data_IF_624498686797
#
_entry.id   IF_624498686797
#
_cell.length_a   1.000
_cell.length_b   1.000
_cell.length_c   1.000
_cell.angle_alpha   90.00
_cell.angle_beta   90.00
_cell.angle_gamma   90.00
#
_symmetry.space_group_name_H-M   'P 1'
#
loop_
_entity.id
_entity.type
_entity.pdbx_description
1 polymer ?
#
# COMPACT_ATOMS: atom_id res chain seq x y z
N UNK A 1 14.72 -8.99 -10.40
CA UNK A 1 14.03 -9.99 -11.30
C UNK A 1 12.95 -10.27 -10.38
N UNK A 2 13.69 -11.10 -9.42
CA UNK A 2 12.39 -11.78 -8.32
C UNK A 2 11.28 -10.96 -7.74
N UNK A 3 12.17 -9.86 -7.63
CA UNK A 3 10.58 -8.60 -6.67
C UNK A 3 9.61 -8.07 -7.89
N UNK A 4 10.05 -8.19 -8.95
CA UNK A 4 9.54 -7.81 -10.04
C UNK A 4 8.32 -8.91 -10.51
N UNK A 5 8.73 -9.97 -10.50
CA UNK A 5 7.81 -11.09 -10.62
C UNK A 5 6.87 -11.33 -9.39
N UNK A 6 7.49 -11.18 -8.51
CA UNK A 6 6.48 -11.04 -7.01
C UNK A 6 5.66 -9.74 -7.23
N UNK A 7 5.61 -8.68 -7.60
CA UNK A 7 5.28 -7.70 -7.95
C UNK A 7 3.89 -7.90 -8.50
N UNK A 8 4.16 -8.31 -10.07
CA UNK A 8 3.15 -9.23 -10.67
C UNK A 8 2.44 -10.11 -10.16
N UNK A 9 2.87 -11.24 -9.57
CA UNK A 9 1.78 -12.33 -9.46
C UNK A 9 1.16 -11.76 -7.85
N UNK A 10 1.38 -10.80 -7.05
CA UNK A 10 0.34 -10.21 -6.58
C UNK A 10 -0.92 -9.26 -7.04
N UNK A 11 -0.26 -8.91 -8.01
CA UNK A 11 -1.46 -8.05 -8.77
C UNK A 11 -1.82 -9.25 -9.82
N UNK A 12 -1.64 -10.29 -10.18
CA UNK A 12 -2.59 -11.17 -10.62
C UNK A 12 -3.13 -12.35 -9.70
N UNK A 13 -3.19 -12.05 -8.72
CA UNK A 13 -4.17 -12.92 -7.58
C UNK A 13 -3.14 -13.82 -7.24
N UNK A 14 -2.23 -14.26 -7.11
CA UNK A 14 -1.19 -15.09 -6.62
C UNK A 14 -0.47 -14.51 -5.53
N UNK A 15 -0.40 -14.45 -4.82
CA UNK A 15 0.56 -13.61 -3.88
C UNK A 15 1.04 -14.83 -3.17
N UNK A 16 0.40 -16.15 -2.94
CA UNK A 16 1.22 -16.90 -2.40
C UNK A 16 2.38 -17.75 -2.99
N UNK A 17 2.37 -16.68 -4.31
CA UNK A 17 3.07 -17.79 -4.87
C UNK A 17 4.58 -16.94 -4.57
N UNK A 18 4.43 -15.70 -4.40
CA UNK A 18 5.68 -15.20 -4.02
C UNK A 18 6.04 -15.45 -2.71
N UNK A 19 5.01 -15.64 -1.82
CA UNK A 19 5.36 -16.13 -0.17
C UNK A 19 6.26 -17.42 0.07
N UNK A 20 6.12 -18.66 -1.48
CA UNK A 20 6.39 -19.81 -1.39
C UNK A 20 8.01 -19.50 -1.96
N UNK A 21 7.87 -18.80 -2.98
CA UNK A 21 8.92 -18.13 -3.49
C UNK A 21 9.99 -17.44 -2.35
N UNK A 22 9.89 -16.63 -1.78
CA UNK A 22 10.97 -16.22 -0.72
C UNK A 22 11.52 -17.31 0.25
N UNK A 23 10.23 -17.96 0.79
CA UNK A 23 10.75 -19.32 1.63
C UNK A 23 11.70 -20.34 1.34
N UNK A 24 11.18 -21.23 -0.07
CA UNK A 24 11.78 -21.86 -1.10
C UNK A 24 13.50 -21.05 -1.35
N UNK A 25 13.79 -19.99 -1.79
CA UNK A 25 15.00 -19.07 -1.75
C UNK A 25 15.62 -19.49 -0.10
N UNK A 26 15.31 -19.13 0.83
CA UNK A 26 15.55 -19.05 2.13
C UNK A 26 15.96 -20.08 2.40
N UNK A 27 15.16 -21.19 2.27
CA UNK A 27 16.01 -22.68 2.54
C UNK A 27 16.89 -23.24 1.00
N UNK A 28 16.69 -23.36 0.50
CA UNK A 28 17.38 -23.61 -0.80
C UNK A 28 19.04 -22.30 -0.52
N UNK A 29 19.00 -21.51 -0.18
CA UNK A 29 19.91 -20.30 0.41
C UNK A 29 20.80 -20.80 1.44
N UNK A 30 20.45 -21.61 2.60
CA UNK A 30 20.84 -22.21 3.79
C UNK A 30 21.74 -23.64 3.70
N UNK A 31 20.71 -24.36 2.30
CA UNK A 31 21.16 -25.45 1.85
C UNK A 31 22.40 -25.39 1.38
N UNK A 32 22.52 -24.79 0.55
CA UNK A 32 23.68 -25.02 -0.89
C UNK A 32 24.49 -23.99 -0.07
N UNK A 33 24.60 -23.30 0.87
CA UNK A 33 25.61 -22.26 1.36
C UNK A 33 26.48 -23.09 2.45
N UNK A 34 25.69 -24.40 2.93
CA UNK A 34 25.93 -25.22 3.93
C UNK A 34 27.13 -26.33 3.17
N UNK A 35 26.34 -26.87 1.94
CA UNK A 35 26.94 -27.66 0.98
C UNK A 35 28.28 -26.71 0.50
N UNK A 36 28.47 -25.98 0.36
CA UNK A 36 29.27 -25.24 -0.77
C UNK A 36 30.59 -24.51 0.35
N UNK A 37 30.38 -24.54 1.31
CA UNK A 37 31.00 -24.19 2.15
C UNK A 37 31.49 -25.49 3.05
N UNK A 38 30.86 -26.31 3.84
CA UNK A 38 30.94 -27.18 4.54
C UNK A 38 31.38 -28.76 3.61
N UNK A 39 31.05 -28.94 2.58
CA UNK A 39 30.96 -30.34 1.94
C UNK A 39 31.84 -29.84 1.15
N UNK A 40 32.19 -28.81 0.37
CA UNK A 40 32.89 -28.59 -0.98
C UNK A 40 33.95 -27.66 -0.44
N UNK A 41 34.17 -26.96 0.22
CA UNK A 41 34.93 -26.03 1.25
C UNK A 41 35.55 -24.72 0.11
N UNK A 42 34.44 -23.97 -0.42
CA UNK A 42 34.99 -23.23 -1.62
C UNK A 42 34.71 -21.72 -1.07
N UNK A 43 34.75 -21.53 0.22
CA UNK A 43 34.48 -20.45 0.87
C UNK A 43 33.61 -19.54 0.64
N UNK A 44 34.36 -17.92 0.20
CA UNK A 44 33.55 -17.22 0.02
C UNK A 44 32.91 -17.20 -1.93
N UNK A 45 33.68 -17.85 -2.35
CA UNK A 45 33.42 -17.74 -3.94
C UNK A 45 31.85 -18.91 -3.61
N UNK A 46 32.28 -20.02 -2.76
CA UNK A 46 31.01 -20.71 -2.80
C UNK A 46 29.67 -19.91 -1.92
N UNK A 47 29.95 -19.29 -1.22
CA UNK A 47 28.61 -18.56 -0.62
C UNK A 47 28.16 -17.33 -1.90
N UNK A 48 28.61 -16.70 -2.67
CA UNK A 48 27.82 -16.20 -3.87
C UNK A 48 27.42 -16.65 -4.38
N UNK A 49 27.78 -18.23 -4.97
CA UNK A 49 27.53 -19.17 -5.93
C UNK A 49 26.15 -19.34 -5.26
N UNK A 50 25.66 -20.13 -4.24
CA UNK A 50 24.66 -20.88 -3.42
C UNK A 50 23.56 -19.97 -3.24
N UNK A 51 23.78 -18.38 -2.78
CA UNK A 51 22.88 -17.34 -3.35
C UNK A 51 22.51 -17.10 -4.53
N UNK A 52 23.06 -17.43 -5.73
CA UNK A 52 22.83 -16.92 -6.67
C UNK A 52 21.97 -18.10 -7.37
N UNK A 53 22.35 -19.35 -7.09
CA UNK A 53 21.67 -20.62 -7.07
C UNK A 53 20.02 -20.18 -6.73
N UNK A 54 19.87 -19.91 -5.57
CA UNK A 54 18.86 -20.06 -4.58
C UNK A 54 18.16 -18.90 -4.80
N UNK A 55 18.22 -17.68 -5.09
CA UNK A 55 17.65 -16.62 -6.10
C UNK A 55 16.85 -17.33 -7.61
N UNK A 56 17.77 -17.80 -8.66
CA UNK A 56 17.28 -18.54 -9.34
C UNK A 56 16.24 -19.92 -9.26
N UNK A 57 16.43 -20.50 -8.09
CA UNK A 57 15.12 -21.83 -7.36
C UNK A 57 14.01 -20.11 -7.22
N UNK A 58 13.99 -19.40 -6.77
CA UNK A 58 12.84 -18.53 -6.53
C UNK A 58 12.08 -17.60 -7.63
N UNK A 59 13.05 -17.57 -8.49
CA UNK A 59 13.04 -16.78 -10.23
C UNK A 59 11.75 -18.10 -10.91
N UNK A 60 12.30 -19.60 -11.13
CA UNK A 60 11.89 -20.51 -11.27
C UNK A 60 10.43 -20.78 -10.11
N UNK A 61 10.25 -20.65 -9.25
CA UNK A 61 8.92 -20.54 -8.41
C UNK A 61 7.63 -19.92 -9.03
N UNK A 62 8.24 -18.90 -9.29
CA UNK A 62 7.53 -17.27 -9.68
C UNK A 62 7.09 -17.17 -10.92
N UNK A 63 8.24 -18.33 -12.33
CA UNK A 63 7.71 -18.22 -13.31
C UNK A 63 6.59 -19.45 -13.76
N UNK A 64 6.55 -20.38 -12.96
CA UNK A 64 5.38 -21.25 -12.89
C UNK A 64 4.03 -20.56 -13.03
N UNK A 65 3.90 -19.32 -12.52
CA UNK A 65 2.70 -18.83 -12.73
C UNK A 65 1.96 -17.91 -14.25
N UNK A 66 2.99 -18.21 -15.13
CA UNK A 66 3.00 -18.32 -16.25
C UNK A 66 2.08 -19.62 -16.98
N UNK A 67 2.60 -20.35 -16.50
CA UNK A 67 2.09 -21.76 -17.35
C UNK A 67 0.71 -22.43 -15.99
N UNK A 68 0.04 -21.59 -15.39
CA UNK A 68 -1.27 -21.43 -14.78
C UNK A 68 -2.28 -21.25 -15.58
N UNK A 69 -3.30 -21.75 -15.76
CA UNK A 69 -4.56 -21.41 -15.79
C UNK A 69 -5.36 -19.69 -15.13
N UNK A 70 -5.02 -19.47 -14.40
CA UNK A 70 -5.17 -17.99 -13.83
C UNK A 70 -4.04 -17.09 -14.39
N UNK A 71 -3.45 -17.38 -15.22
CA UNK A 71 -2.60 -16.23 -15.53
C UNK A 71 -3.38 -14.89 -16.29
N UNK A 72 -3.12 -13.94 -15.97
CA UNK A 72 -3.48 -12.70 -17.10
C UNK A 72 -2.69 -12.41 -17.48
N UNK A 73 -0.91 -12.09 -17.49
CA UNK A 73 0.05 -11.77 -16.94
C UNK A 73 0.25 -11.83 -18.63
N UNK A 74 0.60 -11.10 -19.87
CA UNK A 74 0.82 -11.61 -20.87
C UNK A 74 2.45 -10.48 -21.33
N UNK A 75 3.48 -11.49 -21.47
CA UNK A 75 4.86 -10.75 -22.39
C UNK A 75 4.66 -9.65 -23.55
N UNK A 76 5.27 -8.91 -23.17
CA UNK A 76 4.31 -7.78 -24.73
C UNK A 76 6.12 -7.53 -24.94
N UNK A 77 6.14 -7.11 -26.32
CA UNK A 77 7.78 -6.19 -26.89
C UNK A 77 7.76 -5.26 -26.24
N UNK A 78 8.65 -4.71 -25.39
CA UNK A 78 9.07 -3.52 -24.35
C UNK A 78 9.40 -2.42 -25.49
N UNK A 79 9.63 -2.79 -26.87
CA UNK A 79 9.91 -1.43 -27.96
C UNK A 79 9.35 0.15 -28.20
N UNK A 80 7.87 -0.53 -28.25
CA UNK A 80 7.16 0.47 -28.80
C UNK A 80 6.86 1.15 -27.53
N UNK A 81 6.60 1.00 -26.21
CA UNK A 81 6.48 1.41 -24.85
C UNK A 81 7.92 2.15 -24.05
N UNK A 82 8.70 2.31 -24.87
CA UNK A 82 9.88 3.24 -24.20
C UNK A 82 9.41 4.30 -24.15
N UNK A 83 8.96 5.39 -24.20
CA UNK A 83 8.33 6.31 -24.12
C UNK A 83 7.47 6.50 -22.38
N UNK A 84 7.09 5.54 -21.82
CA UNK A 84 6.58 5.23 -20.44
C UNK A 84 7.61 4.95 -19.46
N UNK A 85 9.03 4.70 -19.95
CA UNK A 85 9.87 4.63 -19.06
C UNK A 85 10.56 5.57 -17.91
N UNK A 86 9.96 6.62 -18.74
CA UNK A 86 10.71 8.04 -18.08
C UNK A 86 9.23 7.95 -16.61
N UNK A 87 7.95 7.86 -16.62
CA UNK A 87 7.57 7.43 -16.00
C UNK A 87 7.85 6.23 -14.96
N UNK A 88 7.98 5.17 -15.75
CA UNK A 88 8.43 4.05 -14.26
C UNK A 88 9.46 4.76 -13.64
N UNK A 89 10.91 5.06 -14.24
CA UNK A 89 11.86 5.43 -13.16
C UNK A 89 11.39 6.57 -12.60
N UNK A 90 10.59 7.08 -12.89
CA UNK A 90 10.14 8.43 -11.54
C UNK A 90 9.23 7.67 -10.48
N UNK A 91 8.39 7.02 -10.79
CA UNK A 91 7.86 6.27 -9.59
C UNK A 91 8.75 5.58 -8.46
N UNK A 92 9.77 4.93 -9.45
CA UNK A 92 11.03 4.45 -8.73
C UNK A 92 11.71 5.12 -8.04
N UNK A 93 11.78 6.21 -7.98
CA UNK A 93 13.04 7.04 -7.05
C UNK A 93 13.01 7.16 -6.20
N UNK A 94 11.81 7.53 -5.03
CA UNK A 94 11.90 7.15 -3.95
C UNK A 94 12.75 5.87 -3.52
N UNK A 95 12.35 4.89 -3.76
CA UNK A 95 13.01 3.56 -3.50
C UNK A 95 14.72 3.47 -3.56
N UNK A 96 15.06 3.93 -4.91
CA UNK A 96 16.05 4.14 -5.52
C UNK A 96 17.04 5.28 -4.54
N UNK A 97 16.50 6.72 -4.27
CA UNK A 97 17.22 7.48 -3.18
C UNK A 97 17.03 6.91 -1.85
N UNK A 98 15.95 5.81 -1.33
CA UNK A 98 16.63 4.76 -0.29
C UNK A 98 17.58 4.52 0.16
N UNK A 99 18.03 3.71 -1.06
CA UNK A 99 19.10 2.76 -1.19
C UNK A 99 20.15 3.49 -1.16
N UNK A 100 20.41 4.65 -1.96
CA UNK A 100 21.83 5.37 -1.89
C UNK A 100 21.61 6.06 -0.75
N UNK A 101 20.71 6.86 -0.03
CA UNK A 101 21.13 7.53 1.46
C UNK A 101 21.02 6.52 2.43
N UNK A 102 20.80 5.04 2.45
CA UNK A 102 21.38 4.04 3.53
C UNK A 102 22.66 3.67 2.96
N UNK A 103 23.45 3.43 1.90
CA UNK A 103 24.71 3.22 1.79
C UNK A 103 25.78 4.52 2.52
N UNK A 104 24.90 5.58 1.74
CA UNK A 104 26.39 6.66 2.48
C UNK A 104 26.09 6.78 4.24
N UNK A 105 24.58 6.43 4.48
CA UNK A 105 24.61 6.82 5.66
C UNK A 105 25.65 5.76 6.75
N UNK A 106 25.33 4.30 5.68
CA UNK A 106 26.47 3.21 6.47
C UNK A 106 27.53 3.70 6.72
N UNK A 107 28.77 3.77 5.25
CA UNK A 107 29.21 4.38 5.51
C UNK A 107 30.09 5.39 6.55
N UNK A 108 29.14 6.59 6.57
CA UNK A 108 29.65 7.26 7.59
C UNK A 108 29.47 6.92 8.82
N UNK A 109 28.24 5.87 9.43
CA UNK A 109 28.30 5.72 10.78
C UNK A 109 29.59 4.81 10.85
N UNK A 110 29.95 3.86 10.17
CA UNK A 110 31.65 3.17 10.33
C UNK A 110 32.35 3.68 10.43
N UNK A 111 32.60 4.95 9.77
CA UNK A 111 34.18 5.64 9.79
C UNK A 111 33.95 6.69 10.37
N UNK A 112 32.73 6.73 11.26
CA UNK A 112 32.30 7.73 12.72
C UNK A 112 32.55 6.61 13.82
N UNK A 113 32.33 5.83 13.63
CA UNK A 113 32.72 4.89 14.71
C UNK A 113 34.18 4.45 15.36
N UNK A 114 34.78 4.05 13.57
CA UNK A 114 35.44 4.07 14.15
C UNK A 114 36.72 5.33 14.27
N UNK A 115 36.59 6.34 14.25
CA UNK A 115 37.38 7.70 14.80
C UNK A 115 37.20 7.75 16.09
N UNK A 116 35.96 7.78 16.82
CA UNK A 116 35.73 7.91 18.23
C UNK A 116 35.26 7.38 18.78
N UNK A 117 35.25 5.83 19.03
CA UNK A 117 35.03 4.44 19.48
C UNK A 117 36.37 3.57 19.33
N UNK A 118 35.19 2.27 18.67
CA UNK A 118 36.64 1.09 18.41
C UNK A 118 35.47 0.22 17.74
N UNK A 119 36.65 -0.60 17.73
CA UNK A 119 35.88 -1.93 16.42
C UNK A 119 34.90 -2.44 16.88
N UNK A 120 34.90 -2.11 18.36
CA UNK A 120 33.66 -2.93 19.24
C UNK A 120 32.37 -2.28 18.64
N UNK A 121 32.43 -1.06 18.93
CA UNK A 121 31.20 -0.50 17.72
C UNK A 121 30.84 -0.57 16.66
N UNK A 122 31.93 -0.94 15.58
CA UNK A 122 31.61 -1.21 14.59
C UNK A 122 31.01 -2.40 14.54
N UNK A 123 31.45 -3.34 15.36
CA UNK A 123 30.63 -4.82 15.47
C UNK A 123 29.31 -4.52 15.77
N UNK A 124 29.03 -4.00 17.03
CA UNK A 124 27.70 -3.44 17.09
C UNK A 124 26.97 -2.94 16.47
N UNK A 125 27.28 -2.40 15.05
CA UNK A 125 26.66 -1.31 14.10
C UNK A 125 26.27 -2.51 13.09
N UNK A 126 27.19 -3.57 12.69
CA UNK A 126 26.82 -4.48 12.32
C UNK A 126 25.92 -5.68 12.33
N UNK A 127 25.57 -5.94 13.78
CA UNK A 127 24.65 -6.73 14.41
C UNK A 127 23.86 -5.65 14.33
N UNK A 128 23.23 -4.57 14.44
CA UNK A 128 22.55 -3.55 14.45
C UNK A 128 21.45 -3.49 13.23
N UNK A 129 22.10 -3.81 11.98
CA UNK A 129 22.00 -4.06 10.32
C UNK A 129 21.15 -5.21 10.54
N UNK A 130 21.65 -6.34 11.17
CA UNK A 130 20.92 -7.80 11.00
C UNK A 130 19.43 -7.05 11.56
N UNK A 131 19.52 -6.90 12.82
CA UNK A 131 18.74 -6.45 13.98
C UNK A 131 17.18 -5.54 12.95
N UNK A 132 18.15 -4.79 13.02
CA UNK A 132 17.29 -3.40 11.39
C UNK A 132 16.44 -4.60 10.32
N UNK A 133 16.84 -5.40 9.72
CA UNK A 133 16.82 -5.92 8.90
C UNK A 133 15.51 -6.65 9.03
N UNK A 134 15.47 -7.42 10.16
CA UNK A 134 13.87 -7.94 11.11
C UNK A 134 13.41 -7.07 11.22
N UNK A 135 13.55 -5.77 11.89
CA UNK A 135 12.35 -5.07 12.45
C UNK A 135 11.82 -4.59 11.13
N UNK A 136 12.52 -3.90 10.23
CA UNK A 136 11.94 -3.21 8.89
C UNK A 136 10.90 -4.49 8.29
N UNK A 137 11.14 -5.79 8.47
CA UNK A 137 9.94 -6.61 7.66
C UNK A 137 8.64 -6.20 8.18
N UNK A 138 7.95 -5.29 9.30
CA UNK A 138 6.91 -5.04 9.93
C UNK A 138 6.56 -3.98 8.99
N UNK A 139 7.61 -3.19 8.67
CA UNK A 139 7.59 -2.27 8.13
C UNK A 139 7.28 -2.13 6.36
N UNK A 140 8.06 -2.82 6.03
CA UNK A 140 7.92 -3.04 4.55
C UNK A 140 6.81 -3.99 4.37
N UNK A 141 6.49 -4.88 4.94
CA UNK A 141 4.99 -5.82 5.04
C UNK A 141 3.76 -4.81 5.33
N UNK A 142 3.58 -3.61 5.91
CA UNK A 142 2.61 -2.60 6.01
C UNK A 142 2.58 -1.65 4.33
N UNK A 143 4.12 -1.42 4.56
CA UNK A 143 4.11 -0.30 3.16
C UNK A 143 3.76 -1.11 2.16
N UNK A 144 4.12 -2.53 1.24
CA UNK A 144 3.56 -2.57 0.49
C UNK A 144 1.87 -3.13 0.20
N UNK A 145 1.48 -3.38 1.65
CA UNK A 145 0.04 -3.47 1.67
C UNK A 145 -0.68 -1.94 1.45
N UNK A 146 0.10 -1.07 2.14
CA UNK A 146 -0.21 0.19 1.46
C UNK A 146 -0.63 0.70 0.38
N UNK A 147 0.76 0.46 -0.55
CA UNK A 147 1.10 1.47 -1.88
C UNK A 147 0.13 0.66 -2.80
N UNK A 148 -0.46 -0.95 -2.39
CA UNK A 148 -1.45 -1.61 -3.37
C UNK A 148 -2.58 -0.74 -3.19
N UNK A 149 -3.37 -0.76 -1.82
CA UNK A 149 -4.42 -0.76 -1.66
C UNK A 149 -4.61 0.75 -2.23
N UNK A 150 -3.63 1.65 -1.80
CA UNK A 150 -3.68 3.34 -1.64
C UNK A 150 -4.00 3.09 -3.36
N UNK A 151 -3.20 2.60 -4.04
CA UNK A 151 -3.30 2.61 -5.53
C UNK A 151 -4.30 2.44 -6.48
N UNK A 152 -4.89 1.45 -5.93
CA UNK A 152 -6.26 0.64 -6.60
C UNK A 152 -7.47 2.22 -6.01
N UNK A 153 -7.78 2.86 -4.30
CA UNK A 153 -8.93 3.51 -4.53
C UNK A 153 -8.28 4.87 -4.70
N UNK A 154 -7.10 5.12 -5.24
CA UNK A 154 -6.46 6.31 -5.53
C UNK A 154 -7.35 6.10 -7.06
N UNK A 155 -7.20 5.12 -7.93
CA UNK A 155 -7.54 5.37 -9.24
C UNK A 155 -9.34 4.64 -9.40
N UNK A 156 -9.48 4.67 -8.36
CA UNK A 156 -11.18 4.98 -7.97
C UNK A 156 -12.06 6.55 -7.48
N UNK A 157 -10.76 7.18 -7.19
CA UNK A 157 -11.16 8.09 -6.11
C UNK A 157 -11.67 8.21 -4.86
N UNK A 158 -11.78 7.28 -4.51
CA UNK A 158 -12.38 6.48 -3.23
C UNK A 158 -11.76 7.24 -1.79
N UNK A 159 -11.82 8.25 -1.55
CA UNK A 159 -11.41 9.25 -0.39
C UNK A 159 -11.47 8.39 0.68
N UNK A 160 -12.64 8.12 1.24
CA UNK A 160 -13.34 7.43 2.25
C UNK A 160 -12.00 5.88 2.48
N UNK A 161 -12.21 5.50 1.36
CA UNK A 161 -11.17 3.84 1.36
C UNK A 161 -9.83 4.42 1.50
N UNK A 162 -9.38 5.51 0.63
CA UNK A 162 -7.73 5.75 1.53
C UNK A 162 -7.94 6.01 2.31
N UNK A 163 -8.42 6.66 3.69
CA UNK A 163 -8.74 7.17 4.62
C UNK A 163 -8.61 5.39 5.39
N UNK A 164 -9.66 5.00 4.97
CA UNK A 164 -9.94 3.65 6.53
C UNK A 164 -8.40 2.88 5.81
N UNK A 165 -8.13 2.54 4.69
CA UNK A 165 -6.55 1.92 4.28
C UNK A 165 -5.25 2.66 5.54
N UNK A 166 -5.16 4.07 5.47
CA UNK A 166 -4.02 4.69 6.29
C UNK A 166 -4.38 4.53 8.05
N UNK A 167 -5.68 4.98 8.00
CA UNK A 167 -5.88 4.15 9.48
C UNK A 167 -5.89 3.22 9.97
N UNK A 168 -6.19 2.06 9.35
CA UNK A 168 -5.93 0.86 9.42
C UNK A 168 -4.71 0.39 9.70
N UNK A 169 -3.77 0.81 8.28
CA UNK A 169 -2.41 0.85 8.01
C UNK A 169 -1.63 1.26 9.42
N UNK A 170 -2.45 2.05 9.86
CA UNK A 170 -1.61 2.93 11.11
C UNK A 170 -1.61 2.18 12.74
N UNK A 171 -2.43 1.97 12.72
CA UNK A 171 -3.72 1.07 13.89
C UNK A 171 -2.86 0.04 14.31
N UNK A 172 -2.81 -0.98 13.05
CA UNK A 172 -2.05 -2.35 13.21
C UNK A 172 -0.95 -2.16 12.99
N UNK A 173 -0.61 -1.47 12.23
CA UNK A 173 1.10 -1.11 12.17
C UNK A 173 1.98 -0.94 13.51
N UNK A 174 1.29 0.22 14.36
CA UNK A 174 1.55 0.80 15.44
C UNK A 174 1.49 0.05 16.85
N UNK A 175 0.63 -0.88 16.53
CA UNK A 175 0.50 -1.50 17.56
C UNK A 175 1.32 -3.08 17.59
N UNK A 176 1.45 -3.25 16.15
CA UNK A 176 2.63 -4.92 16.01
C UNK A 176 3.83 -4.25 16.14
N UNK A 177 4.48 -3.13 15.85
CA UNK A 177 5.85 -2.51 15.99
C UNK A 177 6.30 -1.95 17.42
N UNK A 178 5.47 -1.63 17.96
CA UNK A 178 5.16 -1.27 19.27
C UNK A 178 5.23 -2.72 20.24
N UNK A 179 4.80 -3.52 19.64
CA UNK A 179 4.65 -4.80 20.60
C UNK A 179 6.45 -5.74 20.20
N UNK A 180 6.78 -5.14 18.79
CA UNK A 180 8.02 -5.80 18.45
C UNK A 180 9.12 -4.82 19.50
N UNK A 181 8.85 -3.57 19.62
CA UNK A 181 9.64 -2.72 20.00
C UNK A 181 9.96 -3.13 21.64
N UNK A 182 8.73 -3.05 22.36
CA UNK A 182 8.89 -3.73 23.57
C UNK A 182 10.17 -5.39 23.80
N UNK A 183 9.24 -6.11 23.18
CA UNK A 183 9.66 -7.39 22.89
C UNK A 183 11.39 -7.39 22.85
N UNK A 184 11.86 -6.50 21.93
CA UNK A 184 13.33 -6.57 21.43
C UNK A 184 14.14 -5.51 22.25
N UNK A 185 13.60 -4.53 22.93
CA UNK A 185 14.05 -3.59 23.53
C UNK A 185 14.67 -4.29 25.44
N UNK A 186 13.46 -5.04 25.84
CA UNK A 186 13.20 -6.17 27.04
C UNK A 186 14.42 -7.17 27.15
N UNK A 187 14.23 -7.66 25.54
CA UNK A 187 15.66 -8.71 25.65
C UNK A 187 16.55 -7.99 24.95
N UNK A 188 16.76 -7.00 24.51
CA UNK A 188 18.32 -6.54 24.36
C UNK A 188 19.19 -7.34 24.27
N UNK A 189 19.67 -7.55 25.60
CA UNK A 189 20.94 -8.53 26.23
C UNK A 189 20.77 -9.85 25.62
N UNK A 190 20.32 -10.41 25.33
CA UNK A 190 19.56 -12.16 24.78
C UNK A 190 19.76 -11.96 23.37
N UNK A 191 19.50 -10.72 22.75
CA UNK A 191 19.49 -11.03 21.24
C UNK A 191 21.18 -10.59 20.98
N UNK A 192 21.64 -9.39 21.70
CA UNK A 192 22.91 -9.55 21.41
C UNK A 192 23.90 -10.38 21.64
N UNK A 193 23.72 -11.34 22.50
CA UNK A 193 24.26 -12.62 23.00
C UNK A 193 24.01 -13.54 21.24
N UNK A 194 22.99 -13.58 20.76
CA UNK A 194 22.53 -14.83 19.95
C UNK A 194 23.64 -14.16 18.73
N UNK A 195 24.32 -13.16 18.93
CA UNK A 195 25.03 -12.56 17.96
C UNK A 195 26.61 -13.18 18.22
N UNK A 196 26.85 -13.23 19.45
CA UNK A 196 28.20 -13.47 19.88
C UNK A 196 28.93 -12.13 20.44
N UNK A 197 28.10 -11.21 20.44
CA UNK A 197 29.21 -10.31 21.03
C UNK A 197 29.57 -10.21 22.36
N UNK A 198 30.66 -10.12 23.15
CA UNK A 198 30.99 -9.82 24.26
C UNK A 198 31.55 -8.56 24.83
N UNK A 199 31.94 -8.51 26.07
CA UNK A 199 32.94 -7.34 26.44
C UNK A 199 32.21 -6.16 26.23
N UNK A 200 32.67 -5.14 25.91
CA UNK A 200 32.74 -3.90 24.71
C UNK A 200 31.75 -3.54 24.08
N UNK A 201 31.97 -4.75 22.99
CA UNK A 201 31.27 -4.77 22.19
C UNK A 201 29.57 -5.26 22.29
N UNK A 202 29.56 -6.24 23.18
CA UNK A 202 28.38 -6.40 24.00
C UNK A 202 27.25 -4.74 24.69
N UNK A 203 28.25 -4.02 25.13
CA UNK A 203 27.61 -3.41 26.02
C UNK A 203 27.24 -2.20 24.95
N UNK A 204 27.76 -1.96 24.20
CA UNK A 204 27.84 -1.08 22.84
C UNK A 204 26.40 -1.92 22.32
N UNK A 205 26.05 -3.30 21.88
CA UNK A 205 25.26 -3.52 20.91
C UNK A 205 23.85 -3.24 21.83
N UNK A 206 23.80 -3.62 23.24
CA UNK A 206 22.57 -3.10 23.81
C UNK A 206 22.30 -1.87 23.79
N UNK A 207 22.70 -0.91 24.11
CA UNK A 207 22.69 0.51 23.88
C UNK A 207 22.18 0.60 22.33
N UNK A 208 22.92 0.38 21.37
CA UNK A 208 22.73 0.76 19.75
C UNK A 208 21.13 -0.07 19.60
N UNK A 209 20.90 -1.25 20.32
CA UNK A 209 19.52 -2.21 20.11
C UNK A 209 18.08 -1.12 20.90
N UNK A 210 18.76 -0.96 21.96
CA UNK A 210 17.61 -0.25 22.69
C UNK A 210 17.37 1.21 22.15
N UNK A 211 18.30 1.81 21.45
CA UNK A 211 18.12 3.51 20.68
C UNK A 211 17.45 2.97 19.52
N UNK A 212 17.89 2.26 18.59
CA UNK A 212 17.53 1.54 17.63
C UNK A 212 15.72 1.23 17.49
N UNK A 213 15.16 0.65 18.45
CA UNK A 213 14.02 -0.47 18.61
C UNK A 213 12.91 1.21 18.94
N UNK A 214 13.53 2.19 19.80
CA UNK A 214 12.69 3.29 19.86
C UNK A 214 12.11 3.97 18.33
N UNK A 215 13.06 3.87 17.58
CA UNK A 215 12.78 4.40 15.87
C UNK A 215 11.44 3.71 15.13
N UNK A 216 11.75 2.27 15.36
CA UNK A 216 10.81 1.44 15.00
C UNK A 216 9.50 1.96 14.40
N UNK A 217 8.56 2.37 15.47
CA UNK A 217 7.37 2.94 14.87
C UNK A 217 7.10 4.14 14.47
N UNK A 218 8.20 5.32 14.76
CA UNK A 218 7.74 6.63 13.84
C UNK A 218 8.68 6.28 12.08
N UNK A 219 9.21 5.14 12.38
CA UNK A 219 9.77 4.63 10.97
C UNK A 219 8.41 4.22 10.00
N UNK A 220 7.37 3.21 10.90
CA UNK A 220 6.50 2.45 10.39
C UNK A 220 5.35 4.01 9.68
N UNK A 221 5.17 5.09 10.73
CA UNK A 221 4.46 6.15 10.26
C UNK A 221 5.08 6.58 9.01
N UNK A 222 6.66 7.18 8.67
CA UNK A 222 6.91 7.58 7.69
C UNK A 222 7.04 6.60 6.38
N UNK A 223 7.31 5.07 6.34
CA UNK A 223 6.91 4.54 5.07
C UNK A 223 5.69 4.21 5.03
N UNK A 224 4.85 4.01 5.79
CA UNK A 224 3.50 4.40 5.41
C UNK A 224 2.78 5.40 4.64
N UNK A 225 3.30 6.54 4.81
CA UNK A 225 3.28 7.94 3.82
C UNK A 225 4.42 7.84 2.67
N UNK A 226 5.44 7.44 2.76
CA UNK A 226 5.82 7.33 1.27
C UNK A 226 5.32 6.57 0.29
N UNK A 227 4.91 5.07 1.16
CA UNK A 227 4.22 4.17 0.34
C UNK A 227 2.78 4.74 -0.47
N UNK A 228 2.14 5.19 0.58
CA UNK A 228 1.13 6.64 0.09
C UNK A 228 1.36 7.80 -0.96
N UNK A 229 2.20 7.98 -0.82
CA UNK A 229 2.58 9.21 -1.50
C UNK A 229 3.00 8.79 -2.68
N UNK A 230 3.47 7.60 -2.91
CA UNK A 230 4.17 6.93 -4.52
C UNK A 230 3.32 6.28 -5.11
N UNK A 231 2.06 5.88 -4.19
CA UNK A 231 1.27 5.25 -4.82
C UNK A 231 -0.14 6.29 -5.44
N UNK A 232 -0.09 7.27 -5.04
CA UNK A 232 -0.86 8.84 -5.39
C UNK A 232 -0.46 9.54 -6.51
N UNK A 233 0.95 9.37 -6.65
CA UNK A 233 2.16 9.86 -7.73
C UNK A 233 2.74 11.24 -7.44
N UNK A 234 2.78 11.65 -5.85
CA UNK A 234 3.37 12.84 -5.71
C UNK A 234 4.28 12.47 -5.03
N UNK A 235 5.77 11.74 -6.57
CA UNK A 235 6.69 10.85 -6.62
C UNK A 235 7.22 12.01 -5.14
N UNK A 236 7.49 13.61 -5.45
CA UNK A 236 8.20 14.96 -4.59
C UNK A 236 8.17 14.29 -3.30
N UNK A 237 7.15 14.49 -2.56
CA UNK A 237 7.04 14.04 -1.57
C UNK A 237 7.41 12.59 -0.40
N UNK A 238 6.96 11.45 -1.56
CA UNK A 238 7.64 10.42 -1.27
C UNK A 238 9.06 10.22 -1.17
N UNK A 239 9.95 10.68 -2.00
CA UNK A 239 11.24 10.93 -2.26
C UNK A 239 11.82 11.80 -0.91
N UNK A 240 11.48 12.68 -0.85
CA UNK A 240 11.75 13.99 0.41
C UNK A 240 11.55 13.03 1.67
N UNK A 241 10.58 12.81 1.96
CA UNK A 241 10.79 11.45 3.01
C UNK A 241 11.42 10.48 2.99
N UNK A 242 11.42 9.34 2.25
CA UNK A 242 12.49 8.91 1.97
C UNK A 242 13.58 8.84 2.31
N UNK A 243 14.29 9.91 1.42
CA UNK A 243 15.58 10.79 1.95
C UNK A 243 15.64 11.21 3.31
N UNK A 244 14.81 11.61 3.88
CA UNK A 244 15.03 11.94 5.70
C UNK A 244 15.09 11.11 6.43
N UNK A 245 13.80 9.79 6.28
CA UNK A 245 14.27 8.89 7.01
C UNK A 245 15.30 7.97 6.73
N UNK A 246 15.60 7.16 5.55
CA UNK A 246 16.66 6.62 5.01
C UNK A 246 17.99 7.13 5.93
N UNK A 247 18.27 8.23 6.47
CA UNK A 247 19.42 8.81 6.99
C UNK A 247 20.35 9.99 7.01
N UNK A 248 19.95 11.07 6.05
CA UNK A 248 20.02 12.70 5.80
C UNK A 248 19.96 13.07 6.92
N UNK A 249 19.36 12.97 7.85
CA UNK A 249 18.70 13.96 9.44
C UNK A 249 19.29 13.04 10.30
N UNK A 250 19.58 11.45 10.15
CA UNK A 250 20.00 10.90 11.07
C UNK A 250 21.94 11.21 10.87
N UNK A 251 22.54 11.41 9.93
CA UNK A 251 23.94 11.63 9.45
C UNK A 251 24.14 12.83 10.00
N UNK A 252 23.40 13.97 9.94
CA UNK A 252 23.61 15.25 10.05
C UNK A 252 23.77 15.16 11.70
N UNK A 253 22.48 14.70 12.35
CA UNK A 253 22.61 14.66 13.59
C UNK A 253 24.07 13.87 14.20
N UNK A 254 24.34 12.96 13.74
CA UNK A 254 25.45 12.10 14.05
C UNK A 254 26.77 12.98 13.92
N UNK A 255 26.67 13.75 12.81
CA UNK A 255 27.97 14.31 12.57
C UNK A 255 28.22 15.75 13.87
N UNK A 256 27.24 15.98 14.28
CA UNK A 256 26.92 16.65 15.04
C UNK A 256 27.39 16.55 16.63
N UNK A 257 26.60 15.58 17.13
CA UNK A 257 26.63 14.49 18.51
C UNK A 257 27.54 14.00 18.96
N UNK A 258 29.01 13.61 17.85
CA UNK A 258 29.34 12.10 18.08
C UNK A 258 30.58 12.59 18.70
N UNK A 259 31.33 13.95 18.08
CA UNK A 259 32.57 14.56 19.59
C UNK A 259 32.16 15.13 20.49
N UNK A 260 30.96 14.78 21.13
CA UNK A 260 30.18 15.31 22.29
C UNK A 260 29.78 13.95 23.16
N UNK A 261 29.11 13.37 22.16
CA UNK A 261 28.21 12.02 22.92
C UNK A 261 28.92 10.49 22.53
N UNK A 262 29.98 10.84 21.76
CA UNK A 262 30.60 9.49 21.21
C UNK A 262 29.61 8.61 20.87
N UNK A 263 30.02 7.31 20.76
CA UNK A 263 29.12 6.32 19.56
C UNK A 263 27.36 6.46 20.04
N UNK A 264 27.25 7.15 21.31
CA UNK A 264 25.88 7.23 21.90
C UNK A 264 25.11 8.21 20.61
N UNK A 265 25.62 9.17 20.38
CA UNK A 265 25.40 9.95 19.22
C UNK A 265 24.84 9.45 18.04
N UNK A 266 25.72 8.41 17.41
CA UNK A 266 25.18 7.75 16.63
C UNK A 266 24.34 6.79 16.50
N UNK A 267 23.78 6.40 17.68
CA UNK A 267 22.86 5.17 18.35
C UNK A 267 21.66 6.37 18.20
N UNK A 268 21.71 7.16 18.94
CA UNK A 268 20.52 8.39 18.85
C UNK A 268 19.81 8.53 17.72
N UNK A 269 21.13 8.89 16.45
CA UNK A 269 20.86 9.59 15.71
C UNK A 269 19.64 9.39 14.68
N UNK A 270 19.45 7.22 14.69
CA UNK A 270 18.33 6.41 14.23
C UNK A 270 17.24 7.33 14.63
N UNK A 271 16.52 7.74 15.59
CA UNK A 271 15.41 8.52 16.56
C UNK A 271 15.20 9.28 15.90
N UNK A 272 16.16 10.25 16.21
CA UNK A 272 16.22 11.70 16.24
C UNK A 272 16.32 12.07 14.76
N UNK A 273 16.54 11.36 14.03
CA UNK A 273 16.44 11.17 11.72
C UNK A 273 14.92 11.25 11.91
N UNK A 274 14.58 9.89 12.13
CA UNK A 274 12.94 9.53 12.30
C UNK A 274 11.88 10.54 12.32
N UNK A 275 12.15 11.38 13.96
CA UNK A 275 11.20 12.23 14.40
C UNK A 275 11.62 13.47 13.76
N UNK A 276 12.34 14.03 13.37
CA UNK A 276 12.89 15.35 12.48
C UNK A 276 11.81 15.19 11.07
N UNK A 277 12.14 13.72 10.44
CA UNK A 277 11.83 13.26 8.93
C UNK A 277 10.10 13.39 9.33
N UNK A 278 9.49 13.21 10.29
CA UNK A 278 7.83 12.98 10.73
C UNK A 278 7.47 14.62 11.17
N UNK A 279 8.13 15.37 11.94
CA UNK A 279 7.90 16.44 12.34
C UNK A 279 7.45 17.71 11.33
N UNK A 280 9.03 17.46 10.19
CA UNK A 280 9.09 18.12 8.76
C UNK A 280 7.49 18.02 8.05
N UNK A 281 7.58 16.32 7.78
CA UNK A 281 6.07 15.70 6.97
C UNK A 281 4.75 16.54 7.62
N UNK A 282 4.74 16.84 8.73
CA UNK A 282 3.66 17.21 9.78
C UNK A 282 3.30 18.55 9.40
N UNK A 283 4.37 19.33 9.54
CA UNK A 283 4.45 20.66 9.19
C UNK A 283 4.48 21.22 7.95
N UNK A 284 4.98 20.63 6.79
CA UNK A 284 4.53 20.51 5.62
C UNK A 284 3.47 20.49 5.40
N UNK A 285 2.46 19.27 5.27
CA UNK A 285 1.14 18.90 5.25
C UNK A 285 0.12 19.89 6.00
N UNK A 286 0.60 20.71 7.11
CA UNK A 286 -0.45 21.41 7.73
C UNK A 286 -0.39 23.08 6.55
N UNK A 287 0.77 23.29 6.60
CA UNK A 287 0.96 24.51 5.57
C UNK A 287 0.46 24.29 4.15
N UNK A 288 0.62 23.23 3.98
CA UNK A 288 0.08 23.36 2.23
C UNK A 288 -1.39 23.00 2.84
N UNK A 289 -2.15 22.32 3.46
CA UNK A 289 -3.66 22.21 3.85
C UNK A 289 -4.30 23.67 4.17
N UNK A 290 -3.15 24.66 4.86
CA UNK A 290 -4.00 26.06 5.53
C UNK A 290 -3.39 26.40 3.75
N UNK A 291 -2.55 26.55 3.38
CA UNK A 291 -3.01 27.46 1.62
C UNK A 291 -4.01 27.20 0.91
N UNK A 292 -4.17 25.92 0.77
CA UNK A 292 -5.12 25.49 -0.12
C UNK A 292 -6.79 26.18 0.52
N UNK A 293 -7.00 25.56 1.86
CA UNK A 293 -8.11 26.44 2.40
C UNK A 293 -8.19 27.42 1.85
N UNK A 294 -7.34 28.53 1.95
CA UNK A 294 -6.93 30.18 2.22
C UNK A 294 -7.86 30.35 0.70
N UNK A 295 -6.86 29.52 -0.35
CA UNK A 295 -7.30 29.44 -2.03
C UNK A 295 -8.57 29.23 -2.41
N UNK A 296 -9.21 28.13 -1.41
CA UNK A 296 -10.87 27.83 -1.69
C UNK A 296 -11.43 28.99 -0.87
N UNK A 297 -11.44 29.46 0.08
CA UNK A 297 -12.30 29.87 0.51
C UNK A 297 -12.30 31.45 -0.24
N UNK A 298 -11.35 31.67 -0.80
CA UNK A 298 -11.38 33.03 -2.27
C UNK A 298 -12.41 32.99 -3.48
N UNK A 299 -12.53 31.38 -3.78
CA UNK A 299 -12.95 31.17 -4.56
C UNK A 299 -14.42 30.72 -4.93
N UNK A 300 -14.79 30.03 -3.38
CA UNK A 300 -16.16 29.95 -2.80
C UNK A 300 -16.96 31.38 -2.40
N UNK A 301 -16.49 32.29 -2.26
CA UNK A 301 -17.47 33.67 -2.11
C UNK A 301 -17.72 34.22 -3.44
N UNK A 302 -16.84 33.54 -4.39
CA UNK A 302 -17.28 34.31 -5.91
C UNK A 302 -17.75 33.65 -6.53
N UNK A 303 -18.21 32.12 -6.06
CA UNK A 303 -18.82 31.10 -6.79
C UNK A 303 -19.66 30.90 -6.29
N UNK A 304 -20.31 31.13 -4.78
CA UNK A 304 -21.41 31.08 -4.28
C UNK A 304 -22.19 32.41 -4.72
N UNK A 305 -21.48 33.49 -4.83
CA UNK A 305 -22.53 34.71 -5.48
C UNK A 305 -23.18 34.56 -6.81
N UNK A 306 -22.88 33.39 -7.40
CA UNK A 306 -23.13 33.16 -8.73
C UNK A 306 -24.23 32.17 -9.44
N UNK A 307 -24.37 31.37 -8.22
CA UNK A 307 -24.96 29.98 -8.29
C UNK A 307 -25.63 29.78 -7.85
N UNK A 308 -26.21 30.74 -6.55
CA UNK A 308 -27.21 30.22 -5.60
C UNK A 308 -27.66 29.28 -4.88
N UNK A 309 -26.37 28.11 -4.91
CA UNK A 309 -26.42 26.74 -4.60
C UNK A 309 -26.30 26.91 -2.83
N UNK A 310 -26.89 26.28 -1.71
CA UNK A 310 -26.36 26.20 -0.67
C UNK A 310 -25.07 25.78 -0.17
N UNK A 311 -24.14 26.25 0.59
CA UNK A 311 -22.73 26.72 1.17
C UNK A 311 -22.90 25.13 1.79
N UNK A 312 -21.59 24.05 1.30
CA UNK A 312 -21.39 23.06 2.03
C UNK A 312 -21.26 23.01 3.42
N UNK A 313 -21.83 22.18 4.01
CA UNK A 313 -22.07 22.06 5.54
C UNK A 313 -21.18 22.48 6.18
N UNK A 314 -20.51 23.33 7.16
CA UNK A 314 -20.12 23.83 8.55
C UNK A 314 -18.40 23.18 8.37
N UNK A 315 -17.43 23.77 9.04
CA UNK A 315 -16.21 23.45 9.15
C UNK A 315 -16.35 22.24 9.81
N UNK A 316 -15.91 20.72 8.95
CA UNK A 316 -15.64 19.55 8.84
C UNK A 316 -14.54 19.43 10.22
N UNK A 317 -13.80 19.63 11.65
CA UNK A 317 -12.81 19.60 12.14
C UNK A 317 -11.94 18.73 11.37
N UNK A 318 -11.04 18.71 10.23
CA UNK A 318 -10.21 17.75 9.86
C UNK A 318 -8.99 17.14 10.95
N UNK A 319 -9.33 15.92 10.73
CA UNK A 319 -8.05 15.24 11.61
C UNK A 319 -6.99 15.41 10.73
N UNK A 320 -5.89 15.22 11.44
CA UNK A 320 -4.28 15.25 11.42
C UNK A 320 -4.25 14.41 9.80
N UNK A 321 -4.82 13.21 9.72
CA UNK A 321 -4.47 12.45 9.06
C UNK A 321 -5.36 13.32 7.29
N UNK A 322 -6.75 13.69 7.58
CA UNK A 322 -7.20 14.36 6.62
C UNK A 322 -6.28 15.55 6.00
N UNK A 323 -5.13 16.13 6.95
CA UNK A 323 -4.37 17.29 6.15
C UNK A 323 -2.68 16.44 5.84
N UNK A 324 -2.59 15.38 6.26
CA UNK A 324 -1.55 14.15 5.38
C UNK A 324 -2.34 13.65 4.23
N UNK A 325 -3.34 13.38 3.85
CA UNK A 325 -3.84 13.23 2.88
C UNK A 325 -3.36 14.23 1.65
N UNK A 326 -2.61 14.29 1.06
CA UNK A 326 -2.71 14.80 0.31
C UNK A 326 -3.10 14.47 -1.46
N UNK A 327 -4.55 14.74 -2.05
CA UNK A 327 -5.24 14.39 -3.14
C UNK A 327 -4.91 15.94 -4.01
N UNK A 328 -4.95 15.40 -4.83
CA UNK A 328 -4.36 16.38 -6.26
C UNK A 328 -6.26 17.11 -6.45
N UNK A 329 -5.99 18.52 -6.97
CA UNK A 329 -7.04 19.27 -7.04
C UNK A 329 -8.60 18.51 -8.00
N UNK A 330 -7.63 17.62 -9.04
CA UNK A 330 -8.64 16.55 -10.24
C UNK A 330 -9.34 15.86 -9.33
N UNK A 331 -8.75 15.31 -8.16
CA UNK A 331 -9.57 14.29 -7.51
C UNK A 331 -11.11 14.38 -7.44
N UNK A 332 -12.11 13.63 -7.46
CA UNK A 332 -13.46 13.57 -7.25
C UNK A 332 -14.01 15.53 -7.87
N UNK A 333 -13.45 16.10 -9.12
CA UNK A 333 -14.06 17.42 -9.47
C UNK A 333 -15.47 17.28 -10.22
N UNK A 334 -15.43 16.17 -11.04
CA UNK A 334 -16.74 15.31 -12.21
C UNK A 334 -17.86 15.32 -11.46
N UNK A 335 -17.47 14.64 -10.33
CA UNK A 335 -19.33 14.50 -9.15
C UNK A 335 -19.94 15.14 -8.68
N UNK A 336 -20.76 15.37 -8.78
CA UNK A 336 -21.82 15.64 -8.75
C UNK A 336 -22.40 15.46 -7.15
N UNK A 337 -22.74 14.32 -7.30
CA UNK A 337 -23.32 13.88 -6.13
C UNK A 337 -22.62 11.81 -5.93
N UNK A 338 -22.29 11.72 -4.60
CA UNK A 338 -21.93 9.91 -4.25
C UNK A 338 -22.73 9.93 -3.47
N UNK A 339 -22.84 8.39 -3.17
CA UNK A 339 -23.67 7.38 -1.98
C UNK A 339 -22.86 6.14 -2.12
N UNK A 340 -22.46 5.82 -0.82
CA UNK A 340 -21.82 4.81 -0.27
C UNK A 340 -22.87 3.71 0.09
N UNK A 341 -23.59 2.49 0.05
CA UNK A 341 -24.35 1.53 0.70
C UNK A 341 -23.34 0.37 1.05
N UNK A 342 -23.75 -0.28 2.62
CA UNK A 342 -23.07 -1.30 2.79
C UNK A 342 -24.11 -2.00 2.96
N UNK A 343 -23.92 -3.24 2.40
CA UNK A 343 -24.70 -4.79 2.34
C UNK A 343 -24.38 -5.85 2.75
N UNK A 344 -25.62 -5.95 4.06
CA UNK A 344 -25.02 -7.53 4.61
C UNK A 344 -25.50 -8.64 3.43
N UNK A 345 -24.21 -9.83 3.94
CA UNK A 345 -24.23 -11.04 2.96
C UNK A 345 -25.33 -11.83 2.95
N UNK A 346 -26.57 -11.56 2.73
CA UNK A 346 -28.03 -12.03 3.07
C UNK A 346 -29.00 -11.81 2.13
N UNK A 347 -30.14 -12.44 1.55
CA UNK A 347 -30.87 -11.45 0.47
C UNK A 347 -31.74 -10.70 1.11
N UNK A 348 -32.11 -10.59 2.03
CA UNK A 348 -32.72 -9.60 2.79
C UNK A 348 -32.32 -8.16 2.82
N UNK A 349 -30.99 -8.02 3.05
CA UNK A 349 -30.39 -6.98 3.12
C UNK A 349 -30.01 -6.39 1.86
N UNK A 350 -29.92 -7.09 0.55
CA UNK A 350 -29.57 -7.40 -0.52
C UNK A 350 -30.91 -6.31 -0.98
N UNK A 351 -31.82 -7.22 -0.95
CA UNK A 351 -33.11 -6.40 -1.54
C UNK A 351 -33.55 -4.88 -0.90
N UNK A 352 -32.93 -4.97 0.39
CA UNK A 352 -32.95 -3.15 1.11
C UNK A 352 -31.71 -2.52 0.54
N UNK A 353 -30.56 -2.62 0.27
CA UNK A 353 -29.75 -2.14 -0.48
C UNK A 353 -30.35 -1.87 -1.62
N UNK A 354 -31.17 -2.53 -2.26
CA UNK A 354 -31.84 -2.17 -3.84
C UNK A 354 -32.71 -1.26 -3.57
N UNK A 355 -33.60 -1.05 -2.36
CA UNK A 355 -34.47 -0.18 -2.37
C UNK A 355 -33.83 0.93 -2.10
N UNK A 356 -33.02 1.19 -1.09
CA UNK A 356 -31.71 2.52 -1.06
C UNK A 356 -31.43 2.89 -2.00
N UNK A 357 -31.06 2.28 -3.13
CA UNK A 357 -30.34 2.57 -4.38
C UNK A 357 -31.48 3.21 -4.72
N UNK A 358 -32.78 2.81 -4.98
CA UNK A 358 -33.63 3.49 -5.89
C UNK A 358 -34.31 4.48 -5.45
N UNK A 359 -34.05 5.10 -3.80
CA UNK A 359 -34.48 5.75 -3.86
C UNK A 359 -33.29 6.71 -3.80
N UNK A 360 -32.45 6.89 -3.44
CA UNK A 360 -31.16 7.60 -3.95
C UNK A 360 -31.79 8.16 -5.65
N UNK A 361 -31.88 7.08 -6.12
CA UNK A 361 -31.83 7.69 -7.78
C UNK A 361 -32.73 8.36 -8.04
N UNK A 362 -33.95 8.22 -7.56
CA UNK A 362 -35.41 9.55 -7.22
C UNK A 362 -35.10 10.51 -6.94
N UNK A 363 -34.59 10.74 -5.82
CA UNK A 363 -33.55 11.77 -5.10
C UNK A 363 -32.75 12.80 -5.95
N UNK A 364 -31.91 12.07 -6.99
CA UNK A 364 -31.39 12.54 -7.76
C UNK A 364 -31.41 12.86 -9.18
N UNK A 365 -32.86 12.59 -8.94
CA UNK A 365 -33.74 12.96 -10.53
C UNK A 365 -33.37 12.09 -11.78
N UNK A 366 -33.07 10.91 -11.75
CA UNK A 366 -33.11 9.67 -12.51
C UNK A 366 -33.93 8.83 -12.30
N UNK A 367 -34.89 9.23 -13.48
CA UNK A 367 -36.27 8.86 -13.99
C UNK A 367 -36.10 8.02 -14.78
N UNK A 368 -37.08 7.52 -15.05
CA UNK A 368 -37.59 6.14 -16.33
C UNK A 368 -36.89 5.04 -15.99
N UNK A 369 -36.93 4.51 -17.21
CA UNK A 369 -36.12 2.93 -17.54
C UNK A 369 -34.73 2.60 -16.98
N UNK A 370 -33.67 4.19 -16.41
CA UNK A 370 -32.60 3.66 -15.79
C UNK A 370 -32.79 3.75 -14.22
N UNK A 371 -34.10 4.67 -13.69
CA UNK A 371 -33.96 4.13 -12.06
C UNK A 371 -34.55 2.73 -11.78
N UNK A 372 -35.25 2.08 -12.94
CA UNK A 372 -35.10 0.88 -12.48
C UNK A 372 -34.02 -0.09 -12.87
N UNK A 373 -33.65 0.20 -13.73
CA UNK A 373 -32.19 -0.62 -14.33
C UNK A 373 -30.76 -0.72 -13.30
N UNK A 374 -30.56 0.28 -12.57
CA UNK A 374 -29.70 0.68 -11.28
C UNK A 374 -30.02 -0.40 -10.47
N UNK A 375 -30.76 -0.18 -9.84
CA UNK A 375 -31.22 -1.15 -8.35
C UNK A 375 -31.67 -2.51 -8.51
N UNK A 376 -31.95 -3.17 -9.84
CA UNK A 376 -31.95 -4.24 -10.43
C UNK A 376 -30.37 -4.96 -10.89
N UNK A 377 -29.63 -4.00 -11.28
CA UNK A 377 -28.23 -4.20 -11.48
C UNK A 377 -27.72 -4.79 -9.74
N UNK A 378 -28.07 -4.03 -9.43
CA UNK A 378 -27.21 -4.07 -7.73
C UNK A 378 -28.00 -5.52 -7.19
N UNK A 379 -29.27 -5.76 -7.12
CA UNK A 379 -29.75 -6.90 -6.47
C UNK A 379 -29.42 -7.87 -7.34
N UNK A 380 -29.22 -8.12 -8.64
CA UNK A 380 -28.55 -9.26 -9.18
C UNK A 380 -27.27 -9.51 -9.22
N UNK A 381 -26.42 -8.35 -8.99
CA UNK A 381 -24.92 -8.57 -8.67
C UNK A 381 -24.65 -9.28 -7.28
N UNK A 382 -25.43 -8.52 -6.19
CA UNK A 382 -25.10 -8.81 -4.93
C UNK A 382 -26.29 -10.20 -4.41
N UNK A 383 -27.12 -10.43 -5.06
CA UNK A 383 -27.62 -11.54 -4.86
C UNK A 383 -26.64 -13.37 -5.57
N UNK A 384 -25.75 -12.91 -6.52
CA UNK A 384 -25.57 -13.76 -7.62
C UNK A 384 -24.12 -13.71 -6.29
N UNK A 385 -23.47 -12.47 -5.66
CA UNK A 385 -22.38 -12.90 -4.70
C UNK A 385 -22.67 -13.64 -3.70
N UNK A 386 -24.12 -13.50 -3.28
CA UNK A 386 -24.46 -13.53 -1.68
C UNK A 386 -24.42 -15.57 -2.16
N UNK A 387 -25.20 -15.49 -3.00
CA UNK A 387 -25.41 -18.11 -3.66
C UNK A 387 -24.74 -18.17 -4.04
N UNK A 388 -23.51 -17.34 -4.50
CA UNK A 388 -22.67 -18.66 -5.34
C UNK A 388 -21.06 -17.77 -5.20
N UNK A 389 -21.17 -16.56 -4.30
CA UNK A 389 -19.69 -15.89 -4.26
C UNK A 389 -19.25 -16.45 -2.73
N UNK A 390 -19.79 -16.83 -2.00
CA UNK A 390 -19.53 -16.88 -0.30
C UNK A 390 -19.11 -17.99 0.06
N UNK A 391 -19.48 -19.22 -0.91
CA UNK A 391 -19.17 -20.71 0.30
C UNK A 391 -18.39 -20.94 0.55
N UNK A 392 -16.87 -20.08 0.29
CA UNK A 392 -15.80 -20.25 1.00
C UNK A 392 -15.01 -18.92 2.05
N UNK A 393 -15.85 -17.53 2.17
CA UNK A 393 -15.58 -16.90 2.50
C UNK A 393 -15.45 -16.40 4.23
N UNK A 394 -14.34 -16.77 4.97
CA UNK A 394 -15.04 -16.43 6.20
C UNK A 394 -15.40 -15.15 6.70
N UNK A 395 -15.57 -14.14 6.29
CA UNK A 395 -15.74 -12.75 6.07
C UNK A 395 -16.41 -12.03 5.40
N UNK A 396 -17.65 -12.66 4.74
CA UNK A 396 -18.39 -11.98 2.88
C UNK A 396 -18.70 -10.73 3.29
N UNK A 397 -18.44 -9.41 2.85
CA UNK A 397 -18.25 -8.28 2.40
C UNK A 397 -18.21 -7.89 1.09
N UNK A 398 -20.06 -7.09 0.72
CA UNK A 398 -20.59 -6.31 -0.20
C UNK A 398 -20.24 -4.74 0.31
N UNK A 399 -19.83 -4.25 -0.88
CA UNK A 399 -19.71 -2.59 -1.00
C UNK A 399 -20.48 -2.08 -2.05
N UNK A 400 -21.88 -1.18 -2.37
CA UNK A 400 -22.33 -0.76 -3.06
C UNK A 400 -21.73 0.85 -3.05
N UNK A 401 -21.83 1.49 -4.42
CA UNK A 401 -21.31 2.84 -4.26
C UNK A 401 -21.82 3.40 -5.59
N UNK A 402 -22.86 4.06 -5.77
CA UNK A 402 -22.69 5.44 -6.53
C UNK A 402 -22.34 6.61 -7.11
N UNK A 403 -22.11 6.95 -7.91
CA UNK A 403 -21.19 8.32 -8.28
C UNK A 403 -21.99 8.84 -9.48
N UNK A 404 -22.79 9.99 -9.38
CA UNK A 404 -23.36 11.21 -10.36
C UNK A 404 -21.90 12.00 -10.79
N UNK A 405 -21.79 11.82 -11.96
CA UNK A 405 -21.09 12.86 -12.45
C UNK A 405 -21.36 13.97 -13.65
N UNK A 406 -21.07 15.18 -12.99
CA UNK A 406 -21.64 16.46 -14.08
C UNK A 406 -21.61 16.23 -15.56
N UNK A 407 -21.32 15.93 -15.95
CA UNK A 407 -21.65 15.42 -17.52
C UNK A 407 -22.96 14.31 -17.67
N UNK A 408 -23.52 13.81 -16.37
CA UNK A 408 -24.58 12.80 -16.59
C UNK A 408 -24.30 11.60 -16.68
N UNK A 409 -22.78 11.27 -16.49
CA UNK A 409 -22.62 10.04 -16.73
C UNK A 409 -22.77 9.57 -14.84
N UNK A 410 -23.83 8.24 -14.44
CA UNK A 410 -23.94 7.22 -13.46
C UNK A 410 -22.72 6.09 -13.50
N UNK A 411 -22.06 6.32 -11.95
CA UNK A 411 -21.54 5.06 -12.29
C UNK A 411 -21.94 4.40 -11.19
N UNK A 412 -22.25 3.01 -11.22
CA UNK A 412 -22.52 1.76 -9.72
C UNK A 412 -20.80 1.29 -9.61
N UNK A 413 -20.83 1.04 -8.83
CA UNK A 413 -19.54 0.33 -8.46
C UNK A 413 -19.79 -0.89 -7.30
N UNK A 414 -19.63 -2.01 -7.13
CA UNK A 414 -19.99 -2.71 -6.48
C UNK A 414 -18.58 -3.62 -6.17
N UNK A 415 -18.37 -4.02 -4.92
CA UNK A 415 -17.11 -4.94 -4.50
C UNK A 415 -17.94 -6.15 -3.72
N UNK A 416 -17.00 -7.04 -3.94
CA UNK A 416 -17.62 -8.01 -2.86
C UNK A 416 -15.88 -8.60 -2.68
N UNK A 417 -16.02 -10.28 -1.67
CA UNK A 417 -14.69 -10.39 -1.39
C UNK A 417 -15.19 -11.85 -1.67
N UNK A 418 -15.84 -12.48 -2.78
CA UNK A 418 -16.42 -13.44 -3.06
C UNK A 418 -15.83 -14.32 -4.00
N UNK A 419 -15.59 -15.47 -4.37
CA UNK A 419 -15.01 -16.05 -5.62
C UNK A 419 -15.32 -15.28 -6.84
N UNK A 420 -13.73 -15.03 -7.56
CA UNK A 420 -13.88 -14.12 -8.88
C UNK A 420 -14.84 -14.75 -9.98
N UNK A 421 -15.63 -13.76 -9.79
CA UNK A 421 -17.03 -13.75 -11.00
C UNK A 421 -17.15 -12.38 -11.89
N UNK A 422 -16.62 -12.74 -13.13
CA UNK A 422 -16.74 -11.65 -14.08
C UNK A 422 -18.13 -11.86 -14.98
N UNK A 423 -19.36 -10.93 -14.34
CA UNK A 423 -20.58 -10.55 -15.12
C UNK A 423 -20.19 -10.82 -16.64
N UNK A 424 -19.46 -10.49 -17.07
CA UNK A 424 -19.42 -10.24 -18.49
C UNK A 424 -19.09 -11.55 -19.25
N UNK A 425 -18.44 -12.42 -18.53
CA UNK A 425 -17.97 -14.12 -19.46
C UNK A 425 -18.73 -14.86 -19.05
N UNK A 426 -20.15 -14.76 -18.65
CA UNK A 426 -21.34 -15.46 -18.38
C UNK A 426 -22.06 -16.08 -19.83
N UNK A 427 -22.02 -17.08 -20.69
CA UNK A 427 -22.20 -17.83 -21.27
C UNK A 427 -24.55 -17.32 -21.42
N UNK A 428 -24.68 -16.38 -21.86
CA UNK A 428 -26.06 -16.32 -21.69
C UNK A 428 -26.85 -17.20 -22.88
N UNK A 429 -26.24 -17.93 -23.38
CA UNK A 429 -26.80 -18.71 -24.49
C UNK A 429 -27.61 -20.27 -23.81
N UNK A 430 -26.41 -20.60 -22.94
CA UNK A 430 -26.61 -21.83 -21.84
C UNK A 430 -26.74 -21.58 -20.80
N UNK A 431 -27.24 -20.30 -20.49
CA UNK A 431 -28.00 -19.96 -18.91
C UNK A 431 -29.60 -20.06 -19.09
N UNK A 432 -30.43 -20.72 -18.34
CA UNK A 432 -31.49 -20.54 -18.02
C UNK A 432 -32.02 -18.92 -18.43
N UNK A 433 -33.11 -19.00 -19.38
CA UNK A 433 -33.73 -17.47 -19.59
C UNK A 433 -34.47 -17.24 -18.44
N UNK A 434 -34.54 -17.34 -17.52
CA UNK A 434 -34.91 -16.55 -16.04
C UNK A 434 -33.25 -16.10 -15.07
N UNK A 435 -32.61 -17.22 -14.72
CA UNK A 435 -31.64 -17.21 -14.20
C UNK A 435 -30.89 -15.95 -14.13
N UNK A 436 -30.20 -15.38 -15.54
CA UNK A 436 -30.13 -13.99 -15.92
C UNK A 436 -30.32 -13.19 -16.47
N UNK A 437 -31.42 -12.57 -15.88
CA UNK A 437 -32.11 -11.66 -16.81
C UNK A 437 -31.71 -10.41 -16.66
N UNK A 438 -31.26 -10.15 -15.25
CA UNK A 438 -30.44 -8.96 -14.73
C UNK A 438 -29.27 -8.46 -15.93
N UNK A 439 -28.37 -9.40 -15.61
CA UNK A 439 -27.01 -9.72 -16.29
C UNK A 439 -26.91 -8.85 -18.10
N UNK A 440 -28.30 -10.04 -18.46
CA UNK A 440 -28.62 -9.25 -19.44
C UNK A 440 -29.59 -8.25 -20.10
N UNK A 441 -30.29 -7.54 -19.32
CA UNK A 441 -30.75 -6.18 -19.08
C UNK A 441 -29.06 -5.08 -18.85
N UNK A 442 -28.07 -5.77 -17.97
CA UNK A 442 -27.49 -4.68 -17.89
C UNK A 442 -26.52 -4.39 -18.96
N UNK A 443 -26.03 -5.62 -19.88
CA UNK A 443 -25.41 -5.88 -21.04
C UNK A 443 -26.23 -4.86 -22.19
N UNK A 444 -27.48 -4.77 -22.21
CA UNK A 444 -28.17 -4.52 -23.01
C UNK A 444 -28.18 -2.87 -22.76
N UNK A 445 -28.20 -2.71 -21.53
CA UNK A 445 -29.17 -0.74 -21.31
C UNK A 445 -27.88 -0.15 -20.82
N UNK A 446 -26.21 -0.45 -20.93
CA UNK A 446 -25.38 0.41 -19.80
C UNK A 446 -24.29 0.68 -21.17
N UNK A 447 -23.63 1.87 -21.15
CA UNK A 447 -21.96 2.13 -21.55
C UNK A 447 -21.23 0.89 -21.59
N UNK A 448 -21.22 0.87 -20.25
CA UNK A 448 -19.80 -0.08 -20.29
C UNK A 448 -19.79 -0.87 -19.30
N UNK A 449 -19.15 -2.39 -18.69
CA UNK A 449 -19.03 -3.12 -17.72
C UNK A 449 -17.89 -2.96 -17.28
N UNK A 450 -16.98 -3.02 -16.24
CA UNK A 450 -15.66 -2.93 -16.13
C UNK A 450 -15.43 -3.82 -15.25
N UNK A 451 -14.96 -5.14 -15.14
CA UNK A 451 -14.43 -6.08 -14.08
C UNK A 451 -12.83 -6.36 -14.13
N UNK A 452 -12.67 -6.30 -12.55
CA UNK A 452 -11.28 -6.02 -12.02
C UNK A 452 -10.87 -6.97 -10.57
N UNK A 453 -10.95 -8.05 -10.68
CA UNK A 453 -10.73 -8.85 -9.31
C UNK A 453 -9.34 -8.84 -9.05
N UNK A 454 -8.50 -8.31 -7.49
CA UNK A 454 -7.29 -7.84 -7.52
C UNK A 454 -7.71 -7.67 -6.01
N UNK A 455 -6.50 -8.81 -5.76
CA UNK A 455 -6.23 -8.65 -4.21
C UNK A 455 -7.24 -9.94 -3.55
N UNK A 456 -8.16 -10.31 -4.34
CA UNK A 456 -9.23 -11.14 -3.43
C UNK A 456 -10.98 -10.45 -3.61
N UNK A 457 -10.92 -8.92 -3.97
CA UNK A 457 -11.76 -8.34 -3.84
C UNK A 457 -12.34 -8.18 -5.26
N UNK A 458 -13.39 -8.91 -5.46
CA UNK A 458 -14.20 -8.13 -7.62
C UNK A 458 -15.01 -6.77 -7.16
N UNK A 459 -14.31 -6.37 -8.00
CA UNK A 459 -14.86 -4.63 -8.48
C UNK A 459 -15.69 -4.98 -10.11
N UNK A 460 -16.74 -4.56 -9.96
CA UNK A 460 -17.36 -4.30 -10.90
C UNK A 460 -18.29 -2.87 -10.99
N UNK A 461 -17.71 -2.23 -11.69
CA UNK A 461 -18.18 -0.89 -12.44
C UNK A 461 -19.12 -0.94 -13.43
N UNK A 462 -20.26 -0.89 -13.95
CA UNK A 462 -20.93 -0.02 -14.09
C UNK A 462 -21.29 1.11 -14.97
N UNK A 463 -21.31 1.72 -15.92
CA UNK A 463 -21.11 2.45 -16.45
C UNK A 463 -22.63 3.09 -17.24
N UNK A 464 -23.58 4.33 -17.03
CA UNK A 464 -24.60 4.36 -17.56
C UNK A 464 -24.34 5.81 -17.93
N UNK A 465 -25.53 6.21 -18.73
CA UNK A 465 -25.49 8.10 -19.50
C UNK A 465 -27.39 7.95 -18.82
N UNK A 466 -27.21 9.18 -17.87
CA UNK A 466 -28.59 9.65 -17.32
C UNK A 466 -28.95 11.32 -18.09
N UNK A 467 -28.02 11.03 -18.65
CA UNK A 467 -28.42 12.64 -19.60
C UNK A 467 -29.31 12.06 -21.01
N UNK A 468 -30.36 13.16 -21.01
CA UNK A 468 -31.22 12.17 -21.73
C UNK A 468 -30.68 12.36 -23.48
#
# INVERSE_FOLDING_TARGET
>A
LLQLLMGFTRLDNAPQLGMVAIIGMSVCDVAFNLVAVCALGLGLWGMGAATALAYCVAVAICCTHFASKRNTLRLVNPLPHLGKLSSVLKIGLPDSLTRVTVMLRTFTFNWLLLVVASGAAVAALSMLSSVNSFASSVTIGVGQTATLLCGIFFGEEDRAALKATLRTGLRMGLMLSCALCAAVFVFAPQVVGLFGLDGEAAAFGVVAVRAFMLCVPIDLINQLFVSYYQSTGNVRAASAIAVGQSGLFAVLFALCTVWTWGAVGVWMSFLVGEAITLALQVVVACVLWKRRRAKAGSVDVAGTLATGLPAPAGPVRASLLDKMMYLPETFQVDWLADQAFSCKPNIESVVECSRNVAAWCQAQGIDGRRAYLIPLAVEEMASNAVEYGFAKTKHPAIDVKLILKRDGTLMLRMRDNGAPFNPMDLDLSAADPYSAVGIRMLRQGVRGVEYQNTVGLNNVVVTLSVSA
#
